data_IF_933029279770
#
_entry.id   IF_933029279770
#
_cell.length_a   1.000
_cell.length_b   1.000
_cell.length_c   1.000
_cell.angle_alpha   90.00
_cell.angle_beta   90.00
_cell.angle_gamma   90.00
#
_symmetry.space_group_name_H-M   'P 1'
#
loop_
_entity.id
_entity.type
_entity.pdbx_description
1 polymer ?
#
# COMPACT_ATOMS: atom_id res chain seq x y z
N UNK A 1 17.78 27.14 -19.64
CA UNK A 1 16.24 27.84 -18.90
C UNK A 1 15.32 26.26 -19.39
N UNK A 2 15.99 24.73 -19.75
CA UNK A 2 15.65 23.61 -19.99
C UNK A 2 15.10 23.05 -18.66
N UNK A 3 16.28 22.66 -17.19
CA UNK A 3 15.74 21.75 -16.34
C UNK A 3 14.25 22.47 -15.30
N UNK A 4 14.78 23.85 -15.35
CA UNK A 4 13.60 24.48 -14.73
C UNK A 4 11.92 23.90 -15.25
N UNK A 5 12.17 24.31 -16.57
CA UNK A 5 10.86 23.47 -17.16
C UNK A 5 10.25 22.37 -17.11
N UNK A 6 11.32 21.76 -16.98
CA UNK A 6 11.33 20.09 -16.51
C UNK A 6 10.68 19.62 -15.37
N UNK A 7 11.40 19.93 -14.42
CA UNK A 7 10.56 20.39 -12.97
C UNK A 7 9.49 20.97 -12.60
N UNK A 8 9.01 21.94 -13.47
CA UNK A 8 7.99 22.21 -13.57
C UNK A 8 6.65 21.53 -14.30
N UNK A 9 7.12 20.72 -15.22
CA UNK A 9 5.63 20.22 -15.80
C UNK A 9 5.57 18.75 -15.25
N UNK A 10 6.87 17.94 -14.43
CA UNK A 10 6.48 16.86 -13.78
C UNK A 10 5.83 17.33 -12.63
N UNK A 11 6.31 18.35 -11.59
CA UNK A 11 5.44 18.47 -10.52
C UNK A 11 4.11 19.63 -11.13
N UNK A 12 3.61 19.74 -11.92
CA UNK A 12 2.34 20.11 -12.79
C UNK A 12 1.57 18.44 -12.75
N UNK A 13 2.10 17.76 -13.64
CA UNK A 13 1.19 16.11 -13.72
C UNK A 13 1.23 15.62 -12.47
N UNK A 14 2.23 16.05 -11.24
CA UNK A 14 1.85 14.96 -10.04
C UNK A 14 0.99 15.63 -9.29
N UNK A 15 0.41 17.01 -9.71
CA UNK A 15 -0.68 17.44 -8.64
C UNK A 15 -2.00 17.75 -9.61
N UNK A 16 -2.20 17.11 -10.65
CA UNK A 16 -3.36 16.80 -11.48
C UNK A 16 -3.81 15.63 -11.27
N UNK A 17 -3.33 14.92 -10.19
CA UNK A 17 -4.12 13.44 -10.28
C UNK A 17 -5.09 13.06 -9.24
N UNK A 18 -5.57 13.89 -8.65
CA UNK A 18 -6.11 14.02 -7.17
C UNK A 18 -7.73 14.48 -7.29
N UNK A 19 -7.89 15.08 -8.44
CA UNK A 19 -9.50 15.04 -8.43
C UNK A 19 -10.19 14.15 -8.89
N UNK A 20 -10.82 13.30 -7.83
CA UNK A 20 -12.29 12.70 -7.77
C UNK A 20 -13.34 13.15 -7.09
N UNK A 21 -14.06 14.04 -7.34
CA UNK A 21 -15.02 15.11 -7.38
C UNK A 21 -16.18 13.90 -6.66
N UNK A 22 -16.54 13.24 -6.26
CA UNK A 22 -17.68 12.77 -5.76
C UNK A 22 -19.11 13.21 -6.74
N UNK A 23 -19.71 12.01 -7.23
CA UNK A 23 -21.38 12.74 -7.48
C UNK A 23 -21.97 11.58 -7.49
N UNK A 24 -22.25 11.64 -6.06
CA UNK A 24 -23.89 10.29 -5.57
C UNK A 24 -24.85 11.54 -5.59
N UNK A 25 -26.33 11.54 -6.27
CA UNK A 25 -26.81 11.81 -5.94
C UNK A 25 -28.78 10.88 -6.06
N UNK A 26 -28.87 10.65 -5.63
CA UNK A 26 -29.82 9.60 -5.23
C UNK A 26 -30.76 10.13 -4.53
N UNK A 27 -31.54 11.32 -4.68
CA UNK A 27 -33.21 11.66 -4.12
C UNK A 27 -34.12 10.57 -4.32
N UNK A 28 -34.07 9.60 -3.36
CA UNK A 28 -35.55 9.34 -2.90
C UNK A 28 -35.90 9.40 -1.71
N UNK A 29 -36.22 10.29 -1.56
CA UNK A 29 -38.23 10.71 -0.73
C UNK A 29 -38.44 9.90 0.31
N UNK A 30 -38.08 10.36 1.78
CA UNK A 30 -39.03 10.40 2.67
C UNK A 30 -40.36 9.44 2.62
N UNK A 31 -39.96 8.06 3.51
CA UNK A 31 -40.94 7.69 4.26
C UNK A 31 -40.77 7.65 5.71
N UNK A 32 -40.87 8.49 6.89
CA UNK A 32 -40.61 8.73 8.10
C UNK A 32 -41.99 7.71 8.88
N UNK A 33 -41.68 6.25 8.81
CA UNK A 33 -42.24 5.21 9.73
C UNK A 33 -41.24 5.51 11.23
N UNK A 34 -42.21 6.12 12.32
CA UNK A 34 -41.44 6.25 13.37
C UNK A 34 -41.46 5.15 14.09
N UNK A 35 -40.33 4.28 14.21
CA UNK A 35 -39.98 2.90 15.00
C UNK A 35 -39.58 3.54 16.57
N UNK A 36 -40.37 2.54 17.36
CA UNK A 36 -40.24 2.80 18.89
C UNK A 36 -38.57 2.88 19.39
N UNK A 37 -38.08 3.74 19.59
CA UNK A 37 -36.36 3.42 20.03
C UNK A 37 -36.22 2.69 20.57
N UNK A 38 -35.63 2.06 20.34
CA UNK A 38 -35.15 0.94 21.39
C UNK A 38 -34.23 1.56 22.59
N UNK A 39 -34.00 1.36 23.74
CA UNK A 39 -33.75 1.52 24.86
C UNK A 39 -31.87 1.70 24.63
N UNK A 40 -31.44 3.06 24.58
CA UNK A 40 -30.19 3.24 24.65
C UNK A 40 -29.42 2.60 26.03
N UNK A 41 -28.85 0.89 25.58
CA UNK A 41 -28.23 0.18 26.22
C UNK A 41 -26.97 0.67 27.18
N UNK A 42 -26.41 1.24 27.65
CA UNK A 42 -25.23 1.92 28.31
C UNK A 42 -24.17 0.68 27.94
N UNK A 43 -23.02 0.96 27.02
CA UNK A 43 -21.89 -0.17 27.02
C UNK A 43 -21.50 -0.77 28.61
N UNK A 44 -21.80 -2.07 28.49
CA UNK A 44 -21.28 -2.84 29.38
C UNK A 44 -19.53 -2.78 29.50
N UNK A 45 -18.86 -2.66 31.13
CA UNK A 45 -17.67 -2.54 30.96
C UNK A 45 -16.74 -3.01 30.47
N UNK A 46 -17.50 -4.95 30.11
CA UNK A 46 -16.65 -5.75 29.74
C UNK A 46 -16.91 -5.80 27.89
N UNK A 47 -17.85 -4.73 27.63
CA UNK A 47 -17.56 -4.15 25.92
C UNK A 47 -16.49 -3.80 25.93
N UNK A 48 -15.64 -2.88 26.45
CA UNK A 48 -15.04 -1.66 26.35
C UNK A 48 -13.80 -2.72 26.53
N UNK A 49 -13.56 -3.23 27.83
CA UNK A 49 -12.07 -3.97 27.87
C UNK A 49 -12.08 -4.73 26.38
N UNK A 50 -13.37 -5.71 25.80
CA UNK A 50 -13.08 -6.79 24.39
C UNK A 50 -12.58 -5.70 23.36
N UNK A 51 -13.45 -4.32 23.28
CA UNK A 51 -13.20 -3.48 22.28
C UNK A 51 -11.39 -3.26 22.42
N UNK A 52 -10.86 -2.98 23.88
CA UNK A 52 -9.70 -2.50 23.91
C UNK A 52 -8.93 -3.44 23.11
N UNK A 53 -8.87 -4.52 23.71
CA UNK A 53 -8.16 -5.75 22.99
C UNK A 53 -8.46 -6.04 21.84
N UNK A 54 -9.50 -6.05 20.83
CA UNK A 54 -9.75 -5.87 19.57
C UNK A 54 -8.96 -4.87 19.05
N UNK A 55 -9.14 -3.69 19.63
CA UNK A 55 -7.80 -2.63 18.83
C UNK A 55 -6.16 -2.97 18.91
N UNK A 56 -6.12 -3.62 19.98
CA UNK A 56 -4.99 -3.59 20.31
C UNK A 56 -4.16 -4.19 19.38
N UNK A 57 -5.05 -5.70 19.30
CA UNK A 57 -5.01 -6.76 18.52
C UNK A 57 -4.24 -6.04 17.13
N UNK A 58 -5.41 -5.74 16.69
CA UNK A 58 -5.75 -4.96 15.21
C UNK A 58 -4.09 -3.96 14.88
N UNK A 59 -3.91 -3.29 15.85
CA UNK A 59 -2.69 -2.49 15.98
C UNK A 59 -1.68 -2.90 15.64
N UNK A 60 -0.95 -4.50 16.50
CA UNK A 60 0.17 -5.35 16.24
C UNK A 60 0.41 -6.12 15.39
N UNK A 61 -1.44 -6.33 14.61
CA UNK A 61 -1.25 -6.92 13.04
C UNK A 61 -0.43 -5.77 12.29
N UNK A 62 -1.31 -4.89 11.98
CA UNK A 62 -0.39 -3.58 11.47
C UNK A 62 0.76 -3.22 11.60
N UNK A 63 1.30 -3.13 12.73
CA UNK A 63 2.84 -2.98 13.12
C UNK A 63 3.80 -4.31 11.97
N UNK A 64 3.33 -5.10 12.01
CA UNK A 64 3.87 -6.67 11.93
C UNK A 64 3.78 -6.56 10.08
N UNK A 65 2.47 -6.60 9.58
CA UNK A 65 2.72 -6.01 8.30
C UNK A 65 3.59 -4.70 7.77
N UNK A 66 3.29 -3.93 8.31
CA UNK A 66 4.77 -2.73 7.97
C UNK A 66 5.90 -3.02 8.35
N UNK A 67 6.14 -3.96 9.02
CA UNK A 67 7.98 -4.03 9.34
C UNK A 67 8.18 -5.14 8.54
N UNK A 68 7.20 -6.11 8.07
CA UNK A 68 7.18 -7.03 7.05
C UNK A 68 7.51 -6.20 5.47
N UNK A 69 6.77 -5.23 5.37
CA UNK A 69 6.97 -4.53 3.45
C UNK A 69 7.89 -4.19 3.85
N UNK A 70 8.81 -3.01 4.78
CA UNK A 70 9.69 -2.07 5.01
C UNK A 70 11.11 -3.80 4.65
N UNK A 71 11.10 -4.53 5.28
CA UNK A 71 12.09 -5.63 4.98
C UNK A 71 12.24 -6.02 3.66
N UNK A 72 11.09 -6.21 3.39
CA UNK A 72 10.95 -7.01 1.87
C UNK A 72 11.39 -5.98 0.90
N UNK A 73 10.72 -4.46 1.01
CA UNK A 73 11.62 -3.36 0.45
C UNK A 73 12.93 -3.29 0.50
N UNK A 74 13.08 -3.63 1.59
CA UNK A 74 15.18 -3.58 1.59
C UNK A 74 15.82 -4.33 0.73
N UNK A 75 15.26 -5.80 1.30
CA UNK A 75 15.74 -6.41 0.17
C UNK A 75 15.42 -6.64 -1.44
N UNK A 76 14.32 -6.11 -2.03
CA UNK A 76 14.45 -6.13 -3.42
C UNK A 76 15.45 -4.49 -3.88
N UNK A 77 15.51 -3.04 -2.92
CA UNK A 77 16.65 -2.32 -3.39
C UNK A 77 17.83 -3.13 -3.23
N UNK A 78 18.45 -3.89 -1.98
CA UNK A 78 19.68 -4.72 -2.35
C UNK A 78 19.47 -5.62 -3.76
N UNK A 79 18.67 -6.54 -4.11
CA UNK A 79 18.93 -7.75 -5.45
C UNK A 79 18.88 -6.40 -6.33
N UNK A 80 17.89 -5.24 -6.74
CA UNK A 80 18.44 -4.69 -7.76
C UNK A 80 19.50 -3.69 -7.89
N UNK A 81 20.26 -3.47 -6.81
CA UNK A 81 21.78 -2.96 -6.60
C UNK A 81 22.26 -3.63 -7.65
N UNK A 82 22.44 -5.73 -6.49
CA UNK A 82 23.19 -6.19 -7.06
C UNK A 82 22.90 -6.73 -8.74
N UNK A 83 22.01 -6.50 -9.03
CA UNK A 83 21.69 -6.78 -10.33
C UNK A 83 22.30 -6.05 -11.10
N UNK A 84 21.99 -4.58 -10.95
CA UNK A 84 22.96 -3.65 -11.72
C UNK A 84 24.20 -3.60 -12.12
N UNK A 85 24.72 -3.91 -10.52
CA UNK A 85 26.29 -4.43 -10.52
C UNK A 85 26.87 -5.28 -11.47
N UNK A 86 26.14 -6.18 -11.54
CA UNK A 86 26.36 -7.51 -12.48
C UNK A 86 26.07 -7.27 -13.64
N UNK A 87 25.18 -6.59 -14.24
CA UNK A 87 24.80 -6.01 -15.49
C UNK A 87 25.64 -5.22 -16.01
N UNK A 88 26.40 -4.19 -15.16
CA UNK A 88 27.61 -2.87 -15.38
C UNK A 88 28.59 -3.64 -15.64
N UNK A 89 28.76 -4.82 -14.69
CA UNK A 89 30.08 -5.96 -14.88
C UNK A 89 29.61 -7.06 -16.50
N UNK A 90 28.73 -7.13 -16.75
CA UNK A 90 28.59 -8.05 -17.94
C UNK A 90 28.50 -7.72 -19.10
N UNK A 91 29.56 -7.85 -20.18
CA UNK A 91 29.28 -7.54 -21.65
C UNK A 91 28.26 -7.89 -22.05
N UNK A 92 27.79 -7.43 -23.33
CA UNK A 92 26.84 -7.31 -23.94
C UNK A 92 26.25 -8.85 -24.80
N UNK A 93 27.28 -10.07 -24.14
CA UNK A 93 27.42 -11.40 -25.25
C UNK A 93 26.87 -12.01 -24.05
N UNK A 94 26.99 -11.40 -22.03
CA UNK A 94 27.65 -12.58 -21.19
C UNK A 94 26.25 -12.25 -19.89
N UNK A 95 24.94 -12.19 -20.10
CA UNK A 95 24.04 -12.25 -19.24
C UNK A 95 24.26 -13.59 -18.98
N UNK A 96 24.62 -14.15 -17.86
CA UNK A 96 24.89 -15.64 -16.23
C UNK A 96 23.74 -15.71 -16.59
N UNK A 97 23.27 -17.19 -15.97
CA UNK A 97 22.14 -17.73 -15.67
C UNK A 97 21.81 -17.23 -14.09
N UNK A 98 23.11 -16.58 -13.36
CA UNK A 98 22.65 -16.16 -12.26
C UNK A 98 22.12 -14.60 -12.33
N UNK A 99 22.18 -13.82 -13.18
CA UNK A 99 21.51 -12.66 -13.52
C UNK A 99 19.94 -12.81 -14.12
N UNK A 100 19.88 -13.74 -14.44
CA UNK A 100 18.49 -14.28 -14.70
C UNK A 100 17.48 -15.23 -13.64
N UNK A 101 18.41 -15.79 -12.36
CA UNK A 101 17.69 -15.66 -11.16
C UNK A 101 17.07 -15.31 -10.50
N UNK A 102 18.42 -13.80 -10.25
CA UNK A 102 18.26 -12.50 -9.40
C UNK A 102 17.09 -11.76 -10.22
N UNK A 103 17.23 -11.96 -11.56
CA UNK A 103 15.54 -10.68 -11.65
C UNK A 103 14.61 -11.49 -11.43
N UNK A 104 14.43 -13.26 -11.71
CA UNK A 104 13.38 -13.48 -11.14
C UNK A 104 13.02 -13.73 -9.68
N UNK A 105 13.83 -13.63 -8.97
CA UNK A 105 13.92 -13.38 -7.62
C UNK A 105 13.39 -11.89 -7.20
N UNK A 106 13.63 -11.12 -7.99
CA UNK A 106 13.18 -9.42 -7.77
C UNK A 106 11.88 -9.58 -7.88
N UNK A 107 11.43 -10.02 -9.40
CA UNK A 107 10.05 -10.32 -9.48
C UNK A 107 9.13 -10.56 -8.49
N UNK A 108 9.02 -12.07 -8.15
CA UNK A 108 8.74 -12.64 -7.00
C UNK A 108 8.54 -11.75 -5.46
N UNK A 109 9.37 -11.14 -5.23
CA UNK A 109 9.60 -10.30 -4.24
C UNK A 109 8.40 -9.30 -4.30
N UNK A 110 9.22 -8.52 -5.74
CA UNK A 110 7.88 -7.38 -6.33
C UNK A 110 6.89 -7.35 -5.94
N UNK A 111 5.81 -8.83 -6.90
CA UNK A 111 4.45 -9.36 -6.22
C UNK A 111 4.09 -9.32 -4.99
N UNK A 112 5.43 -10.01 -4.26
CA UNK A 112 4.92 -10.19 -2.82
C UNK A 112 4.40 -8.86 -2.21
N UNK A 113 5.71 -7.99 -2.14
CA UNK A 113 5.18 -6.66 -1.79
C UNK A 113 4.06 -6.04 -1.94
N UNK A 114 3.74 -5.83 -3.20
CA UNK A 114 2.61 -5.46 -3.86
C UNK A 114 1.50 -5.88 -3.08
N UNK A 115 1.14 -7.13 -2.94
CA UNK A 115 0.05 -8.14 -2.25
C UNK A 115 -0.09 -7.99 -0.79
N UNK A 116 1.02 -7.92 0.03
CA UNK A 116 0.60 -7.18 0.93
C UNK A 116 0.26 -6.02 1.04
N UNK A 117 1.06 -5.08 0.09
CA UNK A 117 0.28 -3.62 0.24
C UNK A 117 -1.44 -3.30 0.45
N UNK A 118 -1.56 -4.27 -0.58
CA UNK A 118 -3.28 -4.11 -1.09
C UNK A 118 -3.95 -4.41 0.68
N UNK A 119 -3.20 -5.41 1.63
CA UNK A 119 -4.17 -5.95 2.75
C UNK A 119 -4.92 -7.14 2.51
N UNK A 120 -4.47 -8.08 1.73
CA UNK A 120 -5.05 -9.55 1.78
C UNK A 120 -4.08 -10.41 2.59
#
# INVERSE_FOLDING_TARGET
MTSKLIACIVITVLMLGIMSTAAQQDDVLRTVVQQPIPPMSQPHPEDEARRKMERDLAKKANEERHAALKRDADKLLRLSTELKAFVDKSNENMLSLDVIKKAEEIEKLAHSVREKMKGN
#
